data_IF_512521640542
#
_entry.id   IF_512521640542
#
_cell.length_a   1.000
_cell.length_b   1.000
_cell.length_c   1.000
_cell.angle_alpha   90.00
_cell.angle_beta   90.00
_cell.angle_gamma   90.00
#
_symmetry.space_group_name_H-M   'P 1'
#
loop_
_entity.id
_entity.type
_entity.pdbx_description
1 polymer ?
#
# COMPACT_ATOMS: atom_id res chain seq x y z
N UNK A 1 19.37 -19.81 1.02
CA UNK A 1 19.00 -18.62 0.06
C UNK A 1 19.12 -17.02 0.99
N UNK A 2 19.90 -16.19 0.17
CA UNK A 2 19.67 -14.59 0.54
C UNK A 2 18.51 -14.10 0.33
N UNK A 3 17.40 -13.98 1.28
CA UNK A 3 15.94 -12.92 0.63
C UNK A 3 16.52 -12.24 0.53
N UNK A 4 17.40 -11.66 0.76
CA UNK A 4 17.84 -9.70 0.93
C UNK A 4 18.28 -9.13 -0.61
N UNK A 5 18.17 -10.12 -1.31
CA UNK A 5 18.30 -9.71 -3.40
C UNK A 5 17.25 -10.21 -4.04
N UNK A 6 17.51 -9.47 -5.04
CA UNK A 6 16.23 -9.65 -5.91
C UNK A 6 15.28 -8.25 -5.88
N UNK A 7 14.28 -8.06 -7.01
CA UNK A 7 13.27 -7.25 -7.29
C UNK A 7 12.49 -7.25 -5.81
N UNK A 8 12.32 -6.50 -5.14
CA UNK A 8 11.28 -6.43 -3.73
C UNK A 8 9.55 -7.02 -3.99
N UNK A 9 9.51 -7.42 -4.97
CA UNK A 9 7.89 -7.97 -5.15
C UNK A 9 7.89 -8.70 -6.23
N UNK A 10 7.38 -9.79 -6.59
CA UNK A 10 7.97 -10.34 -8.06
C UNK A 10 6.34 -11.05 -8.56
N UNK A 11 6.48 -12.47 -8.32
CA UNK A 11 5.23 -13.40 -8.54
C UNK A 11 4.18 -13.06 -7.92
N UNK A 12 3.14 -13.05 -8.30
CA UNK A 12 1.76 -13.17 -7.40
C UNK A 12 0.60 -13.86 -7.47
N UNK A 13 0.06 -14.51 -6.65
CA UNK A 13 -1.34 -15.40 -6.94
C UNK A 13 -2.52 -14.83 -6.67
N UNK A 14 -3.44 -15.67 -7.47
CA UNK A 14 -4.79 -15.10 -6.59
C UNK A 14 -5.61 -16.67 -5.85
N UNK A 15 -5.62 -16.91 -4.57
CA UNK A 15 -5.92 -18.15 -4.41
C UNK A 15 -7.81 -18.47 -3.76
N UNK A 16 -8.09 -16.85 -4.29
CA UNK A 16 -9.33 -17.24 -4.50
C UNK A 16 -10.16 -15.34 -5.25
N UNK A 17 -11.66 -15.44 -5.50
CA UNK A 17 -11.76 -14.22 -6.02
C UNK A 17 -11.61 -12.75 -5.63
N UNK A 18 -11.06 -12.23 -4.30
CA UNK A 18 -10.78 -11.12 -3.16
C UNK A 18 -9.56 -11.16 -2.89
N UNK A 19 -8.84 -12.27 -2.95
CA UNK A 19 -7.35 -12.43 -2.12
C UNK A 19 -6.54 -12.23 -3.27
N UNK A 20 -5.35 -11.50 -2.99
CA UNK A 20 -4.41 -11.21 -4.07
C UNK A 20 -2.85 -11.52 -3.05
N UNK A 21 -1.98 -12.38 -3.43
CA UNK A 21 -0.98 -12.61 -2.79
C UNK A 21 0.63 -12.48 -3.46
N UNK A 22 1.35 -12.12 -2.77
CA UNK A 22 2.56 -11.34 -3.49
C UNK A 22 3.78 -12.14 -2.03
N UNK A 23 4.64 -12.35 -2.98
CA UNK A 23 6.03 -12.76 -1.64
C UNK A 23 6.85 -11.22 -1.88
N UNK A 24 6.63 -10.73 -0.99
CA UNK A 24 7.92 -9.52 -0.67
C UNK A 24 8.79 -9.87 -0.20
N UNK A 25 10.05 -9.00 -0.32
CA UNK A 25 11.31 -8.97 0.44
C UNK A 25 11.66 -7.50 0.90
N UNK A 26 12.45 -7.78 1.70
CA UNK A 26 13.46 -6.21 2.21
C UNK A 26 14.86 -6.44 1.65
N UNK A 27 15.68 -5.57 1.64
CA UNK A 27 16.89 -5.14 1.18
C UNK A 27 17.47 -5.42 2.69
N UNK A 28 19.13 -5.55 2.45
CA UNK A 28 19.52 -6.20 3.37
C UNK A 28 19.67 -4.67 4.36
N UNK A 29 19.71 -5.56 5.83
CA UNK A 29 19.88 -4.16 6.73
C UNK A 29 18.47 -3.72 7.41
N UNK A 30 17.52 -3.87 6.68
CA UNK A 30 16.25 -4.10 7.18
C UNK A 30 15.55 -4.92 8.29
N UNK A 31 16.54 -4.99 9.61
CA UNK A 31 16.47 -5.54 10.32
C UNK A 31 15.48 -5.61 11.49
N UNK A 32 15.49 -4.06 11.69
CA UNK A 32 14.49 -3.60 12.44
C UNK A 32 13.31 -4.12 12.67
N UNK A 33 12.78 -4.60 11.17
CA UNK A 33 11.08 -5.38 11.27
C UNK A 33 10.63 -6.73 11.67
N UNK A 34 11.84 -6.97 11.92
CA UNK A 34 12.22 -8.52 12.82
C UNK A 34 11.14 -7.98 14.20
N UNK A 35 11.07 -6.94 14.58
CA UNK A 35 9.69 -6.37 15.44
C UNK A 35 8.44 -6.31 15.21
N UNK A 36 8.30 -6.29 14.09
CA UNK A 36 7.15 -6.05 13.80
C UNK A 36 6.24 -7.87 13.46
N UNK A 37 7.07 -9.04 13.45
CA UNK A 37 6.58 -10.48 13.36
C UNK A 37 6.47 -11.05 14.70
N UNK A 38 5.72 -12.16 14.64
CA UNK A 38 5.61 -13.02 15.71
C UNK A 38 4.73 -14.29 14.87
N UNK A 39 4.56 -15.13 15.89
CA UNK A 39 3.90 -16.46 15.08
C UNK A 39 2.68 -16.49 14.90
N UNK A 40 2.66 -17.61 13.80
CA UNK A 40 0.98 -17.23 13.26
C UNK A 40 0.71 -17.90 14.40
N UNK A 41 -0.59 -17.10 14.75
CA UNK A 41 -1.41 -17.28 15.68
C UNK A 41 -2.73 -17.92 15.20
N UNK A 42 -3.57 -18.66 15.33
CA UNK A 42 -4.91 -19.26 14.77
C UNK A 42 -5.99 -18.33 14.70
N UNK A 43 -7.21 -17.85 14.40
CA UNK A 43 -7.96 -16.93 14.05
C UNK A 43 -9.32 -17.54 14.93
N UNK A 44 -9.24 -18.66 14.47
CA UNK A 44 -10.42 -19.59 14.78
C UNK A 44 -10.72 -20.03 16.14
N UNK A 45 -10.11 -19.08 17.16
CA UNK A 45 -10.04 -19.25 18.74
C UNK A 45 -11.12 -19.05 19.60
N UNK A 46 -11.26 -20.53 20.46
CA UNK A 46 -13.19 -20.59 21.59
C UNK A 46 -13.05 -19.14 22.07
N UNK A 47 -11.16 -18.29 22.46
CA UNK A 47 -10.74 -17.79 23.51
C UNK A 47 -10.47 -16.24 22.84
N UNK A 48 -10.30 -15.16 23.39
CA UNK A 48 -8.97 -14.28 23.35
C UNK A 48 -7.87 -14.47 22.54
N UNK A 49 -7.83 -14.03 21.32
CA UNK A 49 -6.61 -14.11 20.56
C UNK A 49 -5.30 -14.36 21.13
N UNK A 50 -4.96 -13.68 21.84
CA UNK A 50 -3.57 -13.68 22.47
C UNK A 50 -3.43 -15.06 23.70
N UNK A 51 -4.12 -15.20 24.29
CA UNK A 51 -3.62 -16.66 24.71
C UNK A 51 -3.55 -17.88 23.58
N UNK A 52 -4.00 -17.91 22.37
CA UNK A 52 -3.65 -18.69 21.56
C UNK A 52 -2.27 -18.64 20.96
N UNK A 53 -1.87 -16.93 20.81
CA UNK A 53 -0.85 -16.45 20.72
C UNK A 53 0.36 -16.68 21.64
N UNK A 54 0.49 -16.73 22.93
CA UNK A 54 0.93 -17.20 24.26
C UNK A 54 1.53 -18.69 24.01
N UNK A 55 0.29 -19.49 24.03
CA UNK A 55 0.89 -20.68 23.50
C UNK A 55 1.59 -21.08 22.36
N UNK A 56 1.28 -20.46 21.25
CA UNK A 56 2.00 -20.43 19.66
C UNK A 56 3.15 -20.16 20.41
N UNK A 57 3.82 -18.84 20.92
CA UNK A 57 5.24 -18.19 21.52
C UNK A 57 5.68 -19.19 22.17
N UNK A 58 5.05 -20.18 22.96
CA UNK A 58 5.61 -21.16 24.16
C UNK A 58 6.00 -22.21 23.47
N UNK A 59 5.44 -22.87 22.14
CA UNK A 59 5.61 -24.24 21.73
C UNK A 59 6.93 -23.52 20.33
N UNK A 60 7.02 -22.38 20.09
CA UNK A 60 8.07 -21.82 19.49
C UNK A 60 9.41 -21.13 20.16
N UNK A 61 9.22 -21.55 21.27
CA UNK A 61 10.43 -20.93 22.37
C UNK A 61 11.76 -21.03 21.68
N UNK A 62 12.11 -22.76 21.15
CA UNK A 62 13.44 -22.09 20.51
C UNK A 62 13.61 -21.81 19.16
N UNK A 63 12.55 -21.49 18.77
CA UNK A 63 12.98 -20.63 17.53
C UNK A 63 12.59 -19.03 17.42
N UNK A 64 12.16 -18.31 18.80
CA UNK A 64 12.54 -17.10 19.13
C UNK A 64 13.63 -16.13 18.82
N UNK A 65 14.86 -17.07 19.32
CA UNK A 65 16.23 -16.47 18.79
C UNK A 65 15.94 -15.97 17.13
N UNK A 66 15.83 -16.87 16.43
CA UNK A 66 15.69 -16.75 14.94
C UNK A 66 14.60 -15.58 14.51
N UNK A 67 13.39 -15.56 15.18
CA UNK A 67 11.79 -14.51 15.13
C UNK A 67 12.16 -13.46 14.82
N UNK A 68 13.29 -13.16 16.07
CA UNK A 68 13.94 -12.07 16.58
C UNK A 68 15.41 -11.42 16.11
N UNK A 69 15.67 -11.78 14.99
CA UNK A 69 16.97 -11.99 14.72
C UNK A 69 17.41 -10.49 14.14
N UNK A 70 18.09 -9.48 14.97
CA UNK A 70 18.04 -7.91 14.68
C UNK A 70 19.18 -7.75 14.06
N UNK A 71 19.83 -9.15 13.23
CA UNK A 71 21.47 -8.61 12.43
C UNK A 71 20.85 -9.33 11.30
N UNK A 72 20.72 -10.30 10.78
CA UNK A 72 19.96 -10.80 9.27
C UNK A 72 18.73 -11.23 9.37
N UNK A 73 17.57 -10.81 9.90
CA UNK A 73 16.55 -10.67 9.28
C UNK A 73 16.30 -11.04 8.23
N UNK A 74 16.70 -9.64 7.28
CA UNK A 74 16.39 -9.05 6.06
C UNK A 74 16.80 -10.15 4.97
N UNK A 75 17.68 -11.10 5.47
CA UNK A 75 18.18 -12.11 4.94
C UNK A 75 17.82 -13.42 4.87
N UNK A 76 17.02 -13.76 5.66
CA UNK A 76 16.16 -15.15 6.15
C UNK A 76 14.96 -15.09 6.12
N UNK A 77 13.80 -13.68 5.72
CA UNK A 77 12.52 -13.53 5.66
C UNK A 77 11.81 -13.08 4.17
N UNK A 78 10.79 -13.52 4.12
CA UNK A 78 10.00 -13.68 2.66
C UNK A 78 8.62 -13.21 3.36
N UNK A 79 7.80 -11.98 2.95
CA UNK A 79 6.91 -11.77 3.51
C UNK A 79 5.86 -12.07 2.65
N UNK A 80 4.57 -12.72 2.79
CA UNK A 80 3.28 -13.00 2.36
C UNK A 80 2.92 -11.69 2.01
N UNK A 81 2.64 -10.50 0.94
CA UNK A 81 2.16 -9.37 1.41
C UNK A 81 0.23 -10.08 1.22
N UNK A 82 -0.58 -10.07 1.68
CA UNK A 82 -2.15 -10.40 2.08
C UNK A 82 -2.87 -9.08 1.22
N UNK A 83 -3.50 -9.21 -0.15
CA UNK A 83 -4.13 -7.58 -0.43
C UNK A 83 -5.79 -8.34 -0.61
N UNK A 84 -6.78 -7.37 -0.26
CA UNK A 84 -8.34 -7.86 -0.33
C UNK A 84 -8.90 -6.79 -1.27
N UNK A 85 -9.79 -7.00 -2.26
CA UNK A 85 -10.96 -5.80 -3.35
C UNK A 85 -12.12 -5.80 -2.02
N UNK A 86 -12.20 -5.94 -1.09
CA UNK A 86 -13.09 -6.11 -0.42
C UNK A 86 -13.44 -4.51 -0.16
N UNK A 87 -14.89 -3.84 -0.56
CA UNK A 87 -14.81 -2.39 -0.06
C UNK A 87 -14.86 -2.20 1.72
N UNK A 88 -13.36 -1.56 2.38
CA UNK A 88 -13.26 -1.12 3.81
C UNK A 88 -12.65 0.25 3.79
N UNK A 89 -13.23 0.53 4.84
CA UNK A 89 -12.06 1.74 4.72
C UNK A 89 -11.49 2.38 6.38
N UNK A 90 -10.69 2.64 6.47
CA UNK A 90 -10.02 3.44 8.00
C UNK A 90 -10.19 5.29 7.54
N UNK A 91 -10.82 5.88 9.09
CA UNK A 91 -11.20 7.22 9.30
C UNK A 91 -9.12 7.25 10.20
N UNK A 92 -8.44 7.93 9.62
CA UNK A 92 -7.26 8.53 10.60
C UNK A 92 -7.51 9.45 11.08
N UNK A 93 -7.28 9.98 12.68
CA UNK A 93 -7.05 11.01 13.04
C UNK A 93 -6.43 10.94 14.01
N UNK A 94 -5.68 12.83 14.81
CA UNK A 94 -5.07 12.60 15.94
C UNK A 94 -5.81 12.57 17.19
N UNK A 95 -5.27 12.26 18.19
CA UNK A 95 -5.29 12.29 19.73
C UNK A 95 -4.68 13.26 20.24
N UNK A 96 -4.36 13.58 21.56
CA UNK A 96 -3.55 14.61 22.17
C UNK A 96 -2.95 13.07 23.13
N UNK A 97 -1.52 13.19 23.52
CA UNK A 97 -1.50 12.39 24.65
C UNK A 97 -1.69 13.24 26.22
N UNK A 98 -2.36 12.01 27.10
CA UNK A 98 -2.91 12.59 28.26
C UNK A 98 -1.77 13.14 29.27
N UNK A 99 -1.84 14.65 29.37
CA UNK A 99 -1.39 15.86 29.98
C UNK A 99 0.20 16.24 29.38
N UNK A 100 0.24 16.04 27.69
CA UNK A 100 1.15 16.84 27.05
C UNK A 100 0.62 17.34 25.80
N UNK A 101 1.26 17.99 25.24
CA UNK A 101 0.81 18.74 23.80
C UNK A 101 1.00 18.26 23.01
N UNK A 102 1.67 17.10 22.97
CA UNK A 102 1.84 16.18 22.03
C UNK A 102 0.56 14.88 21.19
N UNK A 103 0.30 15.69 19.87
CA UNK A 103 -0.82 14.86 18.87
C UNK A 103 0.08 13.34 18.39
N UNK A 104 -0.51 12.45 18.77
CA UNK A 104 -0.61 11.05 17.48
C UNK A 104 -1.73 10.63 17.05
N UNK A 105 -1.40 10.38 16.18
CA UNK A 105 -2.05 10.11 15.12
C UNK A 105 -2.63 8.90 15.16
N UNK A 106 -3.96 8.29 14.86
CA UNK A 106 -4.96 6.75 15.67
C UNK A 106 -6.03 6.75 14.42
N UNK A 107 -6.72 5.34 14.31
CA UNK A 107 -7.32 4.99 13.31
C UNK A 107 -8.55 4.54 14.26
N UNK A 108 -9.81 4.86 13.43
CA UNK A 108 -10.86 3.64 13.72
C UNK A 108 -11.83 2.94 12.23
N UNK A 109 -13.23 2.55 12.42
CA UNK A 109 -13.50 1.86 11.10
C UNK A 109 -13.94 2.70 10.14
N UNK A 110 -13.78 3.25 9.22
CA UNK A 110 -14.36 3.98 8.29
C UNK A 110 -15.79 3.65 7.63
N UNK A 111 -16.34 3.63 6.60
CA UNK A 111 -17.40 2.88 5.66
C UNK A 111 -16.99 1.81 5.09
N UNK A 112 -17.73 1.25 4.66
CA UNK A 112 -17.72 0.24 4.13
C UNK A 112 -17.79 -1.09 5.04
N UNK A 113 -17.51 -2.35 4.95
CA UNK A 113 -17.42 -3.60 5.72
C UNK A 113 -16.14 -3.52 6.72
N UNK A 114 -16.42 -4.33 8.28
CA UNK A 114 -15.56 -4.39 8.88
C UNK A 114 -13.71 -4.55 8.41
N UNK A 115 -12.77 -4.16 8.81
CA UNK A 115 -11.27 -5.23 8.14
C UNK A 115 -11.14 -5.97 8.59
N UNK A 116 -11.02 -6.86 8.19
CA UNK A 116 -10.61 -8.64 8.62
C UNK A 116 -9.36 -8.22 9.49
N UNK A 117 -10.10 -8.97 10.78
CA UNK A 117 -8.63 -9.27 11.49
C UNK A 117 -8.02 -10.60 11.56
N UNK A 118 -8.33 -11.71 10.72
CA UNK A 118 -7.79 -12.60 10.30
C UNK A 118 -8.25 -12.86 8.70
N UNK A 119 -7.47 -13.99 8.20
CA UNK A 119 -7.53 -14.14 6.52
C UNK A 119 -7.29 -15.22 6.88
N UNK A 120 -8.28 -16.77 6.65
CA UNK A 120 -7.80 -18.38 6.74
C UNK A 120 -6.60 -18.51 5.37
N UNK A 121 -7.11 -18.09 3.84
CA UNK A 121 -6.69 -18.45 3.16
C UNK A 121 -5.13 -17.83 3.34
N UNK A 122 -4.98 -16.77 3.32
CA UNK A 122 -3.84 -16.32 4.16
C UNK A 122 -2.67 -16.72 5.15
N UNK A 123 -3.41 -17.63 5.98
CA UNK A 123 -2.62 -18.60 6.83
C UNK A 123 -1.85 -19.62 6.33
N UNK A 124 -2.88 -20.05 5.71
CA UNK A 124 -2.56 -21.41 4.39
C UNK A 124 -1.33 -21.23 3.65
N UNK A 125 -1.33 -20.11 3.23
CA UNK A 125 -0.57 -19.23 1.90
C UNK A 125 0.94 -19.04 2.78
N UNK A 126 1.06 -18.93 3.88
CA UNK A 126 2.00 -18.49 4.54
C UNK A 126 2.55 -19.59 5.54
N UNK A 127 1.67 -20.88 6.17
CA UNK A 127 2.07 -22.37 6.26
C UNK A 127 2.90 -22.91 5.42
N UNK A 128 1.99 -23.16 3.91
CA UNK A 128 2.41 -23.43 2.85
C UNK A 128 3.98 -23.33 2.20
N UNK A 129 3.96 -22.06 1.94
CA UNK A 129 5.63 -21.14 1.89
C UNK A 129 6.06 -21.21 2.91
N UNK A 130 6.29 -21.41 4.14
CA UNK A 130 7.12 -21.87 5.34
C UNK A 130 7.63 -23.38 5.14
N UNK A 131 6.75 -24.44 4.43
CA UNK A 131 6.68 -25.87 4.64
C UNK A 131 7.79 -25.88 3.01
N UNK A 132 7.35 -25.32 1.90
CA UNK A 132 8.02 -25.32 0.61
C UNK A 132 9.73 -24.32 0.99
N UNK A 133 9.50 -23.49 1.93
CA UNK A 133 11.51 -22.74 2.06
C UNK A 133 12.12 -23.81 3.34
N UNK A 134 10.91 -24.44 3.93
CA UNK A 134 12.14 -24.96 4.76
C UNK A 134 11.81 -24.12 6.09
N UNK A 135 11.09 -22.92 6.45
CA UNK A 135 11.05 -22.06 6.84
C UNK A 135 10.04 -21.89 8.45
N UNK A 136 9.65 -21.24 8.91
CA UNK A 136 8.69 -20.54 10.54
C UNK A 136 7.84 -20.02 9.83
N UNK A 137 6.39 -20.29 9.69
CA UNK A 137 5.61 -19.23 9.24
C UNK A 137 5.01 -18.27 10.53
N UNK A 138 5.16 -17.08 9.89
CA UNK A 138 5.01 -16.04 11.20
C UNK A 138 3.77 -15.53 10.67
N UNK A 139 3.45 -13.95 11.70
CA UNK A 139 2.07 -13.24 11.77
C UNK A 139 2.62 -11.65 11.89
N UNK A 140 1.83 -10.59 12.07
CA UNK A 140 2.41 -9.28 12.18
C UNK A 140 2.35 -9.45 13.72
N UNK A 141 2.61 -8.91 14.29
CA UNK A 141 2.54 -8.77 15.91
C UNK A 141 1.60 -7.89 16.58
N UNK A 142 0.23 -7.20 15.56
CA UNK A 142 -0.96 -6.72 16.13
C UNK A 142 -2.13 -7.56 15.55
N UNK A 143 -1.77 -8.56 14.70
CA UNK A 143 -2.68 -9.93 14.99
C UNK A 143 -3.22 -10.51 16.26
N UNK A 144 -2.39 -10.72 16.60
CA UNK A 144 -3.26 -11.27 17.99
C UNK A 144 -4.33 -10.24 19.07
N UNK A 145 -4.05 -9.45 18.27
CA UNK A 145 -4.77 -8.11 19.18
C UNK A 145 -5.97 -7.77 18.33
N UNK A 146 -6.16 -8.20 17.62
CA UNK A 146 -7.47 -8.16 16.77
C UNK A 146 -7.17 -6.94 15.74
N UNK A 147 -5.71 -6.23 15.42
CA UNK A 147 -5.19 -5.21 14.48
C UNK A 147 -4.58 -5.23 13.80
N UNK A 148 -4.95 -5.57 12.41
CA UNK A 148 -4.07 -6.63 11.24
C UNK A 148 -3.50 -4.91 11.10
N UNK A 149 -1.92 -5.09 10.38
CA UNK A 149 -1.17 -3.63 9.86
C UNK A 149 -1.86 -3.60 8.32
N UNK A 150 -2.07 -2.60 8.08
CA UNK A 150 -1.83 -2.43 6.84
C UNK A 150 -0.63 -1.47 6.15
N UNK A 151 -0.01 -1.27 5.16
CA UNK A 151 1.60 -0.42 4.62
C UNK A 151 0.76 0.44 3.34
N UNK A 152 -0.19 0.10 2.94
CA UNK A 152 -0.69 0.84 1.79
C UNK A 152 -1.74 1.70 2.25
N UNK A 153 -1.91 3.31 3.24
CA UNK A 153 -3.00 3.86 3.34
C UNK A 153 -3.00 4.86 1.83
N UNK A 154 -3.95 4.55 0.93
CA UNK A 154 -4.38 5.29 0.34
C UNK A 154 -6.08 6.05 0.19
N UNK A 155 -6.28 7.25 -0.73
CA UNK A 155 -7.45 8.01 -0.43
C UNK A 155 -7.27 9.18 0.88
N UNK A 156 -8.30 9.68 0.43
CA UNK A 156 -8.40 10.95 1.57
C UNK A 156 -8.03 12.07 0.79
N UNK A 157 -7.29 12.26 0.04
CA UNK A 157 -7.49 13.49 -0.73
C UNK A 157 -7.81 13.11 -2.48
N UNK A 158 -8.97 12.25 -2.39
CA UNK A 158 -9.64 11.63 -3.67
C UNK A 158 -10.37 12.17 -5.19
N UNK A 159 -9.76 11.78 -5.94
CA UNK A 159 -10.25 12.72 -7.57
C UNK A 159 -11.99 12.79 -7.47
N UNK A 160 -12.26 13.70 -7.27
CA UNK A 160 -13.98 14.00 -7.48
C UNK A 160 -14.50 15.09 -8.75
N UNK A 161 -15.75 14.94 -9.32
CA UNK A 161 -16.34 15.42 -10.03
C UNK A 161 -16.64 17.04 -9.60
N UNK A 162 -16.78 16.85 -8.39
CA UNK A 162 -17.20 18.46 -7.69
C UNK A 162 -16.30 18.55 -5.96
N UNK A 163 -16.17 19.88 -5.55
CA UNK A 163 -15.89 19.78 -4.22
C UNK A 163 -16.46 18.89 -2.94
N UNK A 164 -17.96 18.74 -3.49
CA UNK A 164 -18.68 18.20 -2.56
C UNK A 164 -18.07 16.19 -2.72
N UNK A 165 -17.62 15.78 -3.92
CA UNK A 165 -17.13 14.13 -4.11
C UNK A 165 -16.10 13.96 -3.56
N UNK A 166 -15.19 14.95 -4.07
CA UNK A 166 -13.57 15.10 -3.66
C UNK A 166 -12.96 16.20 -3.22
N UNK A 167 -11.31 16.02 -3.02
CA UNK A 167 -10.41 16.94 -2.72
C UNK A 167 -9.80 17.74 -3.83
N UNK A 168 -9.71 16.91 -4.92
CA UNK A 168 -8.85 17.17 -6.31
C UNK A 168 -9.79 17.23 -7.11
N UNK A 169 -9.90 18.20 -8.34
CA UNK A 169 -10.07 17.52 -9.55
C UNK A 169 -9.80 16.71 -10.33
N UNK A 170 -10.52 15.74 -11.43
CA UNK A 170 -9.54 14.88 -12.77
C UNK A 170 -8.96 15.18 -13.45
N UNK A 171 -8.10 16.51 -13.19
CA UNK A 171 -6.41 17.03 -13.47
C UNK A 171 -5.49 17.05 -12.28
N UNK A 172 -5.97 16.47 -10.71
CA UNK A 172 -5.12 16.27 -9.40
C UNK A 172 -4.89 18.13 -9.13
N UNK A 173 -6.08 18.71 -9.28
CA UNK A 173 -6.05 20.36 -8.87
C UNK A 173 -6.80 20.34 -7.42
N UNK A 174 -5.86 20.94 -6.34
CA UNK A 174 -7.06 21.17 -4.88
C UNK A 174 -8.45 21.92 -5.19
N UNK A 175 -9.08 21.75 -5.14
CA UNK A 175 -10.81 22.54 -5.57
C UNK A 175 -10.52 23.68 -4.07
N UNK A 176 -11.05 25.24 -4.80
CA UNK A 176 -11.05 25.94 -4.34
C UNK A 176 -9.62 26.85 -3.81
N UNK A 177 -8.37 26.32 -3.66
CA UNK A 177 -6.96 26.21 -3.46
C UNK A 177 -6.25 26.30 -5.31
N UNK A 178 -6.24 27.42 -5.93
CA UNK A 178 -5.92 27.52 -7.73
C UNK A 178 -4.33 27.23 -7.16
N UNK A 179 -3.60 26.78 -8.21
CA UNK A 179 -1.89 26.44 -7.84
C UNK A 179 -1.80 24.67 -7.20
N UNK A 180 -2.74 24.83 -6.17
CA UNK A 180 -2.29 23.35 -5.03
C UNK A 180 -2.23 22.41 -5.75
N UNK A 181 -1.39 21.10 -6.56
CA UNK A 181 -1.71 20.18 -6.58
C UNK A 181 -1.45 18.79 -5.68
N UNK A 182 -2.09 17.58 -6.04
CA UNK A 182 -1.86 16.46 -5.15
C UNK A 182 -1.61 15.49 -6.12
N UNK A 183 -0.26 14.58 -6.42
CA UNK A 183 -0.01 13.55 -7.07
C UNK A 183 0.59 12.55 -6.53
N UNK A 184 -0.11 11.76 -5.43
CA UNK A 184 0.41 10.40 -4.44
C UNK A 184 -0.67 9.81 -4.26
N UNK A 185 -0.59 8.83 -2.97
CA UNK A 185 -1.25 7.82 -3.01
C UNK A 185 -2.57 8.35 -2.39
N UNK A 186 -2.80 9.85 -2.09
CA UNK A 186 -4.17 10.23 -1.05
C UNK A 186 -5.23 10.76 -2.68
N UNK A 187 -4.87 10.78 -3.62
CA UNK A 187 -5.84 10.87 -4.83
C UNK A 187 -6.32 9.82 -5.10
N UNK A 188 -5.96 8.40 -5.16
CA UNK A 188 -6.63 7.04 -5.17
C UNK A 188 -8.08 7.36 -4.73
N UNK A 189 -9.16 6.80 -5.24
CA UNK A 189 -10.21 7.04 -5.41
C UNK A 189 -10.98 5.64 -4.39
N UNK A 190 -10.46 4.54 -4.45
CA UNK A 190 -10.95 3.60 -4.14
C UNK A 190 -9.91 2.11 -3.67
N UNK A 191 -10.61 1.76 -2.58
CA UNK A 191 -9.08 0.21 -2.35
C UNK A 191 -8.93 -0.72 -3.82
N UNK A 192 -7.63 -0.90 -4.19
CA UNK A 192 -7.17 -1.63 -5.73
C UNK A 192 -7.33 -2.79 -5.67
N UNK A 193 -7.73 -3.38 -4.30
CA UNK A 193 -6.56 -4.54 -3.74
C UNK A 193 -5.49 -5.29 -4.40
N UNK A 194 -4.93 -4.43 -4.49
CA UNK A 194 -3.37 -4.94 -5.41
C UNK A 194 -2.37 -3.89 -4.98
N UNK A 195 -1.31 -3.85 -4.97
CA UNK A 195 -0.10 -2.85 -4.92
C UNK A 195 -0.47 -1.44 -5.81
N UNK A 196 -0.67 -0.49 -4.87
CA UNK A 196 -0.73 0.97 -5.84
C UNK A 196 0.42 2.01 -6.03
N UNK A 197 1.94 1.33 -6.35
CA UNK A 197 2.99 1.54 -6.97
C UNK A 197 2.51 2.25 -8.59
N UNK A 198 2.47 1.30 -9.32
CA UNK A 198 2.26 1.63 -10.63
C UNK A 198 0.62 2.44 -10.86
N UNK A 199 -0.17 2.51 -10.56
CA UNK A 199 -1.58 3.32 -9.94
C UNK A 199 -1.09 4.76 -9.69
N UNK A 200 -0.19 5.00 -8.46
CA UNK A 200 -0.17 6.38 -8.14
C UNK A 200 0.92 6.92 -9.38
N UNK A 201 1.95 5.95 -9.88
CA UNK A 201 2.88 6.19 -10.70
C UNK A 201 2.17 6.78 -12.37
N UNK A 202 0.79 6.14 -12.68
CA UNK A 202 0.13 6.33 -14.07
C UNK A 202 -0.98 7.44 -13.94
N UNK A 203 -1.15 7.75 -12.44
CA UNK A 203 -1.84 9.10 -12.55
C UNK A 203 -1.36 10.33 -12.74
N UNK A 204 -0.27 9.97 -11.75
CA UNK A 204 1.01 11.31 -11.51
C UNK A 204 1.42 11.81 -12.84
N UNK A 205 2.03 10.40 -13.55
CA UNK A 205 2.10 10.87 -15.10
C UNK A 205 0.98 11.70 -15.66
N UNK A 206 0.07 11.01 -15.88
CA UNK A 206 -1.13 11.35 -16.14
C UNK A 206 -1.41 12.62 -16.37
N UNK A 207 -1.77 13.18 -14.95
CA UNK A 207 -1.56 14.52 -14.62
C UNK A 207 -0.56 15.66 -15.03
N UNK A 208 0.81 15.26 -14.53
CA UNK A 208 1.85 15.83 -15.22
C UNK A 208 1.91 16.03 -17.08
N UNK A 209 1.40 14.97 -17.86
CA UNK A 209 0.92 15.24 -18.77
C UNK A 209 0.42 16.34 -19.50
N UNK A 210 -0.58 16.88 -18.75
CA UNK A 210 -1.43 17.83 -19.05
C UNK A 210 -0.87 19.69 -18.74
N UNK A 211 0.21 19.49 -18.21
CA UNK A 211 1.13 20.93 -17.54
C UNK A 211 1.54 21.34 -19.09
N UNK A 212 1.59 22.48 -19.62
CA UNK A 212 1.68 23.18 -20.56
C UNK A 212 3.03 23.55 -20.46
N UNK A 213 3.78 23.74 -21.64
CA UNK A 213 5.52 24.50 -21.66
C UNK A 213 5.24 25.67 -20.88
N UNK A 214 6.55 25.87 -20.18
CA UNK A 214 6.64 27.27 -19.79
C UNK A 214 6.34 28.63 -20.45
N UNK A 215 5.58 29.43 -20.08
CA UNK A 215 4.91 30.47 -21.48
C UNK A 215 4.35 29.91 -22.08
N UNK A 216 3.42 28.15 -22.24
CA UNK A 216 2.45 28.37 -23.41
C UNK A 216 1.35 28.61 -22.14
N UNK A 217 -0.04 28.69 -22.78
CA UNK A 217 -1.57 28.85 -22.19
C UNK A 217 -1.79 27.53 -21.78
N UNK A 218 -2.34 27.21 -20.54
CA UNK A 218 -3.01 26.22 -19.82
C UNK A 218 -4.27 25.82 -20.69
N UNK A 219 -4.15 24.67 -21.48
CA UNK A 219 -4.96 23.64 -22.54
C UNK A 219 -5.96 23.20 -21.56
N UNK A 220 -5.81 23.11 -20.15
CA UNK A 220 -6.75 22.29 -18.72
C UNK A 220 -8.25 23.27 -19.23
N UNK A 221 -9.33 22.58 -18.89
CA UNK A 221 -10.65 23.81 -18.14
C UNK A 221 -10.00 24.01 -17.36
N UNK A 222 -11.19 25.22 -16.58
CA UNK A 222 -10.65 26.16 -15.73
C UNK A 222 -11.22 25.22 -14.24
N UNK A 223 -10.36 25.41 -13.09
CA UNK A 223 -11.01 24.97 -12.05
C UNK A 223 -11.88 24.52 -11.64
N UNK A 224 -12.56 23.43 -11.33
CA UNK A 224 -14.28 23.61 -11.13
C UNK A 224 -14.94 22.79 -12.62
N UNK A 225 -14.31 23.40 -13.36
CA UNK A 225 -15.31 22.90 -14.85
C UNK A 225 -15.71 21.28 -14.85
N UNK A 226 -16.41 21.04 -15.58
CA UNK A 226 -16.47 19.69 -15.91
C UNK A 226 -15.24 19.04 -16.61
N UNK A 227 -15.12 17.46 -16.59
CA UNK A 227 -13.91 16.99 -17.24
C UNK A 227 -14.13 16.99 -18.07
N UNK A 228 -13.12 17.29 -19.37
CA UNK A 228 -12.94 16.80 -20.71
C UNK A 228 -11.60 16.32 -20.59
N UNK A 229 -11.66 15.00 -22.25
CA UNK A 229 -10.48 14.73 -22.39
C UNK A 229 -9.66 15.38 -22.98
N UNK A 230 -8.89 15.57 -22.82
CA UNK A 230 -7.66 16.46 -23.72
C UNK A 230 -6.10 15.94 -24.01
N UNK A 231 -5.43 15.98 -24.54
CA UNK A 231 -4.75 15.67 -25.55
C UNK A 231 -3.02 15.76 -24.51
N UNK A 232 -2.00 15.14 -24.20
CA UNK A 232 -0.82 15.21 -23.38
C UNK A 232 0.02 16.44 -24.16
N UNK A 233 0.75 17.23 -23.63
CA UNK A 233 1.48 18.11 -23.69
C UNK A 233 3.27 17.48 -24.03
N UNK A 234 3.62 17.60 -24.77
CA UNK A 234 4.83 17.40 -25.51
C UNK A 234 6.01 18.49 -25.04
N UNK A 235 6.57 17.93 -23.84
CA UNK A 235 7.62 18.74 -23.42
C UNK A 235 8.78 19.23 -24.23
N UNK A 236 8.90 20.48 -24.06
CA UNK A 236 10.01 21.41 -24.96
C UNK A 236 11.61 20.97 -24.91
N UNK A 237 11.66 20.64 -23.72
CA UNK A 237 12.83 20.12 -22.74
C UNK A 237 12.54 18.84 -22.13
N UNK A 238 12.28 17.85 -22.64
CA UNK A 238 12.57 16.55 -21.87
C UNK A 238 13.35 16.20 -20.84
N UNK A 239 13.10 15.89 -19.68
CA UNK A 239 14.05 15.33 -18.89
C UNK A 239 14.60 14.14 -19.19
N UNK A 240 13.95 13.01 -19.92
CA UNK A 240 15.03 11.89 -20.24
C UNK A 240 15.36 11.65 -21.73
N UNK A 241 16.01 11.75 -21.85
CA UNK A 241 16.58 12.30 -23.46
C UNK A 241 16.06 10.96 -24.45
N UNK A 242 15.72 11.54 -25.51
CA UNK A 242 14.86 10.77 -26.94
C UNK A 242 15.44 9.23 -26.96
N UNK A 243 16.85 9.29 -27.64
CA UNK A 243 17.60 7.93 -27.33
C UNK A 243 17.69 7.13 -25.86
N UNK A 244 17.26 7.27 -24.61
CA UNK A 244 17.31 6.52 -23.58
C UNK A 244 16.04 5.68 -23.51
N UNK A 245 16.00 4.43 -22.51
CA UNK A 245 15.20 3.20 -22.51
C UNK A 245 13.56 4.02 -22.31
N UNK A 246 13.79 4.91 -20.99
CA UNK A 246 13.01 5.54 -20.27
C UNK A 246 12.11 7.01 -21.17
N UNK A 247 12.59 6.97 -22.26
CA UNK A 247 11.89 8.15 -22.80
C UNK A 247 10.19 8.10 -23.37
N UNK A 248 9.73 9.84 -23.21
CA UNK A 248 8.38 9.73 -23.19
C UNK A 248 8.13 9.72 -24.66
N UNK A 249 7.28 8.60 -25.15
CA UNK A 249 6.82 8.25 -26.11
C UNK A 249 5.01 8.72 -26.30
N UNK A 250 4.78 9.56 -26.89
CA UNK A 250 3.63 10.44 -27.17
C UNK A 250 2.89 9.89 -28.76
N UNK A 251 1.64 8.98 -28.68
CA UNK A 251 0.43 8.62 -27.52
C UNK A 251 1.11 7.42 -26.65
N UNK A 252 1.16 7.71 -25.27
CA UNK A 252 1.38 6.74 -24.25
C UNK A 252 0.49 5.31 -24.74
N UNK A 253 -0.42 5.21 -25.11
CA UNK A 253 -0.85 4.16 -25.65
C UNK A 253 -1.76 4.43 -26.94
N UNK A 254 -1.98 4.11 -28.36
CA UNK A 254 -3.06 4.13 -28.92
C UNK A 254 -4.57 3.02 -28.68
N UNK A 255 -5.00 3.65 -27.26
CA UNK A 255 -6.30 3.23 -27.17
C UNK A 255 -7.29 3.27 -27.89
N UNK A 256 -7.36 2.36 -28.96
CA UNK A 256 -8.30 2.15 -29.87
C UNK A 256 -9.69 1.31 -29.67
#
# INVERSE_FOLDING_TARGET
VDYSRGVAITSSFHPDEHTHIEPCRYGKGSNFMSLMQTVLTPGDTEGPRWQAWLKEMWGQRANIGELYDFKHWSERTTIALVMQTVDNSITTYTKKVPGTNVRYMTSKQGHGVPNPSWIPVAHEAARDMAEIVGGTAGSSIGEPFNRPLTAHFIGGCTIGDSPETGVIDPYQRVYGHPGLHIADGSAISANLGVNPSLTITAQAERAMSFWPNKGEEDQRPALGSAYERIAPVAPVSPAVPASAPGALHLPIVAVS
#
